data_IF_905349169170
#
_entry.id   IF_905349169170
#
_cell.length_a   1.000
_cell.length_b   1.000
_cell.length_c   1.000
_cell.angle_alpha   90.00
_cell.angle_beta   90.00
_cell.angle_gamma   90.00
#
_symmetry.space_group_name_H-M   'P 1'
#
loop_
_entity.id
_entity.type
_entity.pdbx_description
1 polymer ?
#
# COMPACT_ATOMS: atom_id res chain seq x y z
N UNK A 1 -33.49 11.48 10.74
CA UNK A 1 -32.53 10.55 11.41
C UNK A 1 -31.84 9.28 10.89
N UNK A 2 -30.66 9.60 11.24
CA UNK A 2 -29.91 8.49 10.12
C UNK A 2 -29.69 7.53 10.83
N UNK A 3 -30.41 6.36 10.58
CA UNK A 3 -29.87 4.90 10.90
C UNK A 3 -28.64 4.57 10.72
N UNK A 4 -28.00 4.65 11.61
CA UNK A 4 -26.35 3.64 11.45
C UNK A 4 -26.49 2.61 11.58
N UNK A 5 -26.71 2.11 10.51
CA UNK A 5 -26.67 0.69 10.20
C UNK A 5 -25.71 0.22 10.63
N UNK A 6 -25.47 -0.34 12.03
CA UNK A 6 -24.24 -1.20 12.39
C UNK A 6 -23.84 -2.14 11.32
N UNK A 7 -23.23 -2.43 11.09
CA UNK A 7 -22.34 -3.67 10.36
C UNK A 7 -22.71 -5.29 10.97
N UNK A 8 -23.37 -5.91 10.48
CA UNK A 8 -23.36 -7.41 11.12
C UNK A 8 -22.17 -8.21 11.52
N UNK A 9 -21.50 -8.64 12.02
CA UNK A 9 -20.88 -9.62 12.49
C UNK A 9 -20.52 -10.39 11.61
N UNK A 10 -21.02 -10.96 10.72
CA UNK A 10 -21.31 -11.68 9.43
C UNK A 10 -20.51 -10.53 8.19
N UNK A 11 -20.77 -9.73 8.35
CA UNK A 11 -20.44 -8.90 7.26
C UNK A 11 -19.13 -8.21 7.24
N UNK A 12 -18.89 -7.90 8.91
CA UNK A 12 -17.31 -7.85 9.19
C UNK A 12 -16.32 -8.80 8.73
N UNK A 13 -17.00 -10.18 9.18
CA UNK A 13 -16.05 -11.35 9.12
C UNK A 13 -15.87 -11.28 7.57
N UNK A 14 -16.92 -11.55 6.66
CA UNK A 14 -17.16 -11.76 5.64
C UNK A 14 -15.63 -10.59 4.88
N UNK A 15 -15.48 -9.38 4.97
CA UNK A 15 -15.25 -8.22 4.34
C UNK A 15 -13.54 -8.40 5.29
N UNK A 16 -13.76 -9.12 6.37
CA UNK A 16 -12.30 -8.60 6.84
C UNK A 16 -11.51 -9.95 6.34
N UNK A 17 -11.83 -11.32 5.68
CA UNK A 17 -11.22 -12.49 5.25
C UNK A 17 -11.22 -12.67 3.85
N UNK A 18 -12.35 -11.56 3.10
CA UNK A 18 -11.73 -11.01 1.54
C UNK A 18 -10.83 -10.41 1.26
N UNK A 19 -10.46 -9.35 2.01
CA UNK A 19 -9.63 -8.28 1.80
C UNK A 19 -8.59 -8.05 3.25
N UNK A 20 -8.18 -8.69 4.20
CA UNK A 20 -6.76 -8.05 5.04
C UNK A 20 -5.34 -8.78 3.92
N UNK A 21 -5.66 -9.62 3.02
CA UNK A 21 -4.28 -9.20 2.86
C UNK A 21 -4.14 -7.94 2.08
N UNK A 22 -4.92 -7.94 0.97
CA UNK A 22 -4.95 -6.42 -0.18
C UNK A 22 -4.46 -5.32 0.51
N UNK A 23 -5.35 -5.46 2.09
CA UNK A 23 -4.84 -3.95 3.36
C UNK A 23 -3.41 -4.05 3.76
N UNK A 24 -3.33 -5.34 3.98
CA UNK A 24 -2.14 -5.77 4.32
C UNK A 24 -0.82 -5.34 3.86
N UNK A 25 -0.85 -5.96 1.99
CA UNK A 25 0.02 -5.67 1.02
C UNK A 25 -0.03 -4.18 0.64
N UNK A 26 -0.80 -3.00 0.59
CA UNK A 26 -1.07 -1.69 0.49
C UNK A 26 0.08 -1.06 1.52
N UNK A 27 -0.39 -1.56 2.92
CA UNK A 27 0.03 -0.67 4.07
C UNK A 27 1.56 -1.18 3.77
N UNK A 28 2.17 -2.50 4.00
CA UNK A 28 3.20 -2.80 3.88
C UNK A 28 4.16 -2.38 2.84
N UNK A 29 3.32 -2.32 1.40
CA UNK A 29 4.16 -1.25 0.19
C UNK A 29 4.66 0.15 0.97
N UNK A 30 3.82 1.01 1.81
CA UNK A 30 3.84 2.14 2.21
C UNK A 30 4.70 2.03 3.38
N UNK A 31 4.51 1.61 4.41
CA UNK A 31 5.16 1.50 5.95
C UNK A 31 6.41 0.59 5.48
N UNK A 32 6.65 -0.46 4.99
CA UNK A 32 8.03 -1.75 4.78
C UNK A 32 8.40 -1.99 6.40
N UNK A 33 7.39 -2.23 7.62
CA UNK A 33 7.38 -2.45 8.57
C UNK A 33 6.32 -3.42 8.80
N UNK A 34 6.33 -5.26 9.22
CA UNK A 34 5.28 -5.73 9.79
C UNK A 34 4.59 -5.25 10.46
N UNK A 35 5.26 -5.01 12.04
CA UNK A 35 4.65 -4.32 12.94
C UNK A 35 3.60 -3.37 12.79
N UNK A 36 4.02 -1.96 12.33
CA UNK A 36 3.93 -1.16 12.00
C UNK A 36 2.50 -1.31 10.76
N UNK A 37 2.94 -2.39 9.65
CA UNK A 37 1.92 -2.55 9.03
C UNK A 37 0.38 -2.82 9.53
N UNK A 38 0.38 -3.92 10.65
CA UNK A 38 -0.60 -4.83 11.59
C UNK A 38 -1.34 -4.14 12.09
N UNK A 39 -0.79 -2.60 12.61
CA UNK A 39 -1.45 -1.53 13.52
C UNK A 39 -2.34 -0.89 12.71
N UNK A 40 -1.66 -0.71 11.37
CA UNK A 40 -2.74 -0.11 9.99
C UNK A 40 -3.27 -0.59 9.66
N UNK A 41 -3.53 -1.90 9.78
CA UNK A 41 -4.57 -2.93 9.26
C UNK A 41 -5.33 -2.96 10.18
N UNK A 42 -5.06 -3.08 11.50
CA UNK A 42 -6.26 -3.05 12.33
C UNK A 42 -7.01 -1.32 12.28
N UNK A 43 -6.47 -0.59 12.18
CA UNK A 43 -7.05 0.72 12.34
C UNK A 43 -7.67 0.85 11.26
N UNK A 44 -7.86 0.33 9.76
CA UNK A 44 -8.27 0.63 8.55
C UNK A 44 -9.85 -0.27 9.15
N UNK A 45 -9.63 -1.61 9.27
CA UNK A 45 -10.74 -2.49 9.62
C UNK A 45 -11.89 -1.87 10.98
N UNK A 46 -11.03 -1.53 11.62
CA UNK A 46 -11.85 0.14 12.47
C UNK A 46 -12.55 0.84 12.05
N UNK A 47 -11.73 1.38 11.06
CA UNK A 47 -12.35 2.18 10.67
C UNK A 47 -13.92 1.96 10.10
N UNK A 48 -13.29 0.65 9.09
CA UNK A 48 -14.31 0.19 8.18
C UNK A 48 -15.81 -0.43 9.62
N UNK A 49 -15.68 -0.96 10.10
CA UNK A 49 -16.78 -1.45 10.96
C UNK A 49 -17.49 0.32 11.63
N UNK A 50 -16.63 0.83 11.96
CA UNK A 50 -17.55 2.43 12.60
C UNK A 50 -18.13 3.16 11.22
N UNK A 51 -17.33 3.11 9.91
CA UNK A 51 -18.08 3.59 9.06
C UNK A 51 -19.56 3.42 8.55
N UNK A 52 -20.33 3.81 8.48
CA UNK A 52 -21.80 4.02 8.17
C UNK A 52 -22.36 4.42 6.59
N UNK A 53 -21.29 4.05 6.09
CA UNK A 53 -21.72 4.31 4.46
C UNK A 53 -22.25 2.95 3.87
N UNK A 54 -22.61 2.66 3.21
CA UNK A 54 -23.15 1.50 2.39
C UNK A 54 -22.73 1.69 1.13
N UNK A 55 -22.03 0.25 0.90
CA UNK A 55 -21.47 0.04 -0.29
C UNK A 55 -22.16 -1.23 -1.03
N UNK A 56 -22.36 -0.44 -2.75
CA UNK A 56 -22.88 -1.38 -3.84
C UNK A 56 -22.55 -2.17 -4.27
N UNK A 57 -21.25 -2.82 -4.11
CA UNK A 57 -20.34 -4.03 -4.80
C UNK A 57 -19.14 -3.97 -3.61
N UNK A 58 -18.68 -5.53 -3.48
CA UNK A 58 -17.39 -5.52 -3.14
C UNK A 58 -16.04 -4.84 -3.77
N UNK A 59 -16.20 -4.50 -4.84
CA UNK A 59 -15.22 -3.68 -5.57
C UNK A 59 -15.00 -2.16 -4.74
N UNK A 60 -16.43 -1.32 -4.95
CA UNK A 60 -16.63 -0.55 -3.58
C UNK A 60 -15.45 -0.50 -2.47
N UNK A 61 -16.03 -1.57 -1.78
CA UNK A 61 -15.27 -2.04 -0.18
C UNK A 61 -13.41 -1.55 -0.46
N UNK A 62 -13.24 -2.36 -1.37
CA UNK A 62 -11.74 -2.72 -1.42
C UNK A 62 -11.39 -1.75 -2.31
N UNK A 63 -11.76 -0.58 -2.79
CA UNK A 63 -11.12 0.69 -3.34
C UNK A 63 -11.50 1.45 -1.99
N UNK A 64 -12.37 1.45 -1.57
CA UNK A 64 -12.58 2.64 -0.16
C UNK A 64 -11.77 1.91 0.88
N UNK A 65 -11.32 0.47 1.41
CA UNK A 65 -10.26 0.15 2.21
C UNK A 65 -9.04 0.61 1.90
N UNK A 66 -8.79 -0.07 0.35
CA UNK A 66 -7.12 0.45 -0.36
C UNK A 66 -7.15 2.34 0.00
N UNK A 67 -7.85 3.21 -0.03
CA UNK A 67 -7.96 4.65 -0.01
C UNK A 67 -7.60 5.00 1.60
N UNK A 68 -8.26 4.24 2.60
CA UNK A 68 -8.47 4.48 3.78
C UNK A 68 -7.08 3.89 4.66
N UNK A 69 -6.15 2.70 4.27
CA UNK A 69 -5.37 2.32 4.59
C UNK A 69 -4.09 3.17 4.30
N UNK A 70 -4.33 3.73 2.31
CA UNK A 70 -3.27 4.76 2.16
C UNK A 70 -3.28 6.17 3.15
N UNK A 71 -4.20 6.79 3.52
CA UNK A 71 -4.64 7.48 4.17
C UNK A 71 -3.90 7.46 5.76
N UNK A 72 -4.21 6.21 6.60
CA UNK A 72 -3.65 5.39 8.03
C UNK A 72 -2.29 5.75 7.58
N UNK A 73 -1.72 4.87 6.48
CA UNK A 73 -0.34 4.73 6.79
C UNK A 73 0.30 6.10 6.35
N UNK A 74 -0.06 7.45 5.59
CA UNK A 74 0.45 8.82 5.43
C UNK A 74 0.55 9.05 6.96
N UNK A 75 -0.92 9.09 8.14
CA UNK A 75 -0.87 9.78 9.49
C UNK A 75 0.16 9.27 9.82
N UNK A 76 0.49 7.77 10.14
CA UNK A 76 1.66 7.02 10.81
C UNK A 76 2.98 7.73 10.14
N UNK A 77 2.92 7.27 9.04
CA UNK A 77 4.55 8.56 8.67
C UNK A 77 4.78 9.99 9.51
N UNK A 78 4.01 10.65 9.00
CA UNK A 78 3.96 12.16 9.43
C UNK A 78 4.16 11.67 11.14
N UNK A 79 3.01 11.31 11.52
CA UNK A 79 3.45 11.34 13.37
C UNK A 79 5.03 10.99 13.20
N UNK A 80 5.32 9.79 12.88
CA UNK A 80 6.75 9.41 13.08
C UNK A 80 7.74 9.70 12.98
N UNK A 81 7.46 10.90 11.69
CA UNK A 81 8.68 12.30 11.27
C UNK A 81 8.54 13.04 12.00
N UNK A 82 7.59 13.74 12.67
CA UNK A 82 7.59 14.29 13.64
C UNK A 82 8.03 13.81 15.31
N UNK A 83 7.94 12.44 15.49
CA UNK A 83 8.51 12.38 17.02
C UNK A 83 10.15 12.16 16.54
N UNK A 84 10.38 11.92 15.59
CA UNK A 84 11.64 11.78 15.20
C UNK A 84 12.94 12.88 15.03
N UNK A 85 12.14 14.85 15.25
CA UNK A 85 12.95 15.79 14.69
C UNK A 85 13.11 16.03 16.34
N UNK A 86 12.78 15.60 17.21
CA UNK A 86 12.97 15.68 18.84
C UNK A 86 14.33 14.98 18.79
N UNK A 87 14.55 13.71 18.42
CA UNK A 87 15.84 12.88 18.07
C UNK A 87 16.67 12.52 17.43
N UNK A 88 17.72 13.52 17.29
CA UNK A 88 18.63 13.64 16.23
C UNK A 88 19.79 12.10 15.63
N UNK A 89 19.29 11.28 16.47
CA UNK A 89 20.10 10.12 16.50
C UNK A 89 19.60 8.63 15.94
N UNK A 90 18.78 8.55 15.25
CA UNK A 90 18.69 7.08 14.73
C UNK A 90 18.00 7.47 13.43
N UNK A 91 18.08 7.42 12.11
CA UNK A 91 17.69 6.73 11.24
C UNK A 91 17.79 5.43 10.59
N UNK A 92 16.88 4.78 11.39
CA UNK A 92 16.49 3.35 11.05
C UNK A 92 15.91 3.43 9.57
N UNK A 93 16.56 2.86 9.05
CA UNK A 93 15.60 2.67 7.86
C UNK A 93 14.98 1.62 7.86
N UNK A 94 13.33 1.57 7.31
CA UNK A 94 13.32 0.37 8.25
C UNK A 94 13.53 -1.61 7.27
N UNK A 95 14.04 -1.91 7.91
CA UNK A 95 14.77 -3.03 7.03
C UNK A 95 13.74 -4.09 6.75
N UNK A 96 13.46 -4.89 5.56
CA UNK A 96 12.90 -5.80 5.25
C UNK A 96 13.00 -6.93 5.42
N UNK A 97 12.57 -7.96 5.84
CA UNK A 97 12.60 -8.89 6.21
C UNK A 97 11.74 -9.78 5.46
N UNK A 98 12.14 -10.49 4.73
CA UNK A 98 11.19 -10.69 3.64
C UNK A 98 11.58 -13.10 3.50
N UNK A 99 10.57 -13.44 3.87
CA UNK A 99 10.49 -15.00 3.82
C UNK A 99 9.28 -15.63 2.77
N UNK A 100 9.74 -15.55 1.22
CA UNK A 100 8.77 -15.98 0.20
C UNK A 100 9.91 -15.84 -0.81
N UNK A 101 10.13 -16.46 -1.80
CA UNK A 101 10.91 -17.33 -2.93
C UNK A 101 10.62 -16.56 -3.91
N UNK A 102 10.03 -15.17 -4.14
CA UNK A 102 10.26 -14.19 -5.22
C UNK A 102 10.95 -13.23 -5.02
N UNK A 103 12.03 -13.30 -3.97
CA UNK A 103 12.88 -12.25 -3.46
C UNK A 103 13.27 -11.36 -4.76
N UNK A 104 13.85 -11.76 -5.69
CA UNK A 104 14.60 -10.63 -6.57
C UNK A 104 13.66 -9.17 -6.78
N UNK A 105 12.58 -9.98 -7.76
CA UNK A 105 11.12 -8.85 -8.18
C UNK A 105 10.91 -8.27 -7.18
N UNK A 106 10.26 -8.81 -5.72
CA UNK A 106 9.43 -7.61 -4.69
C UNK A 106 10.46 -7.24 -4.12
N UNK A 107 12.17 -7.64 -4.13
CA UNK A 107 13.08 -6.76 -3.31
C UNK A 107 13.67 -5.45 -4.05
N UNK A 108 13.07 -5.11 -5.54
CA UNK A 108 13.30 -4.48 -6.57
C UNK A 108 12.15 -3.82 -6.04
N UNK A 109 10.92 -4.24 -6.45
CA UNK A 109 9.95 -2.96 -6.15
C UNK A 109 9.91 -2.33 -4.79
N UNK A 110 9.92 -2.91 -3.72
CA UNK A 110 10.48 -2.53 -2.88
C UNK A 110 11.69 -1.72 -2.68
N UNK A 111 12.41 -1.60 -3.06
CA UNK A 111 13.73 -0.54 -2.93
C UNK A 111 13.08 1.07 -4.06
N UNK A 112 11.94 0.67 -5.14
CA UNK A 112 11.83 2.25 -5.51
C UNK A 112 11.45 2.70 -4.18
N UNK A 113 11.06 4.42 -4.41
CA UNK A 113 10.41 5.18 -3.61
C UNK A 113 8.80 4.84 -3.74
N UNK A 114 7.91 5.47 -2.85
CA UNK A 114 6.62 5.41 -2.82
C UNK A 114 6.26 5.69 -3.85
N UNK A 115 6.01 7.18 -4.34
CA UNK A 115 5.72 7.45 -5.53
C UNK A 115 5.48 6.53 -6.86
N UNK A 116 6.54 5.45 -6.50
CA UNK A 116 7.12 4.76 -7.65
C UNK A 116 6.14 3.32 -7.42
N UNK A 117 6.52 2.70 -6.16
CA UNK A 117 6.11 1.26 -5.80
C UNK A 117 4.70 1.29 -5.80
N UNK A 118 3.78 2.42 -5.35
CA UNK A 118 2.35 2.52 -4.41
C UNK A 118 1.45 1.89 -6.11
N UNK A 119 2.08 2.84 -6.98
CA UNK A 119 0.83 2.94 -8.16
C UNK A 119 1.54 2.02 -9.14
N UNK A 120 2.41 1.19 -8.91
CA UNK A 120 3.20 0.08 -9.78
C UNK A 120 2.44 -0.95 -9.03
N UNK A 121 2.25 -1.38 -7.77
CA UNK A 121 1.34 -2.13 -7.53
C UNK A 121 0.37 -2.22 -7.55
N UNK A 122 -0.46 -1.24 -7.16
CA UNK A 122 -2.04 -0.89 -7.86
C UNK A 122 -2.52 -0.97 -8.86
N UNK A 123 -1.81 -1.04 -9.93
CA UNK A 123 -1.72 -0.99 -11.40
C UNK A 123 -1.65 -2.75 -12.36
N UNK A 124 -0.83 -3.53 -11.31
CA UNK A 124 -0.19 -4.41 -12.41
C UNK A 124 -0.58 -5.57 -11.03
N UNK A 125 -0.61 -5.34 -9.59
CA UNK A 125 -0.78 -6.59 -9.02
C UNK A 125 -2.53 -6.28 -8.61
N UNK A 126 -3.22 -5.04 -8.34
CA UNK A 126 -4.98 -4.75 -7.95
C UNK A 126 -5.37 -4.80 -9.56
N UNK A 127 -4.95 -4.79 -10.18
CA UNK A 127 -5.60 -4.47 -11.87
C UNK A 127 -6.31 -3.22 -12.06
N UNK A 128 -5.90 -2.14 -10.87
CA UNK A 128 -6.52 -0.71 -11.35
C UNK A 128 -6.28 -0.02 -12.34
N UNK A 129 -6.47 1.05 -13.40
CA UNK A 129 -6.73 1.87 -14.29
C UNK A 129 -5.62 2.68 -13.63
N UNK A 130 -4.83 3.52 -14.20
CA UNK A 130 -4.31 4.84 -13.64
C UNK A 130 -5.14 5.98 -13.72
N UNK A 131 -6.13 6.39 -14.22
CA UNK A 131 -6.88 6.85 -13.54
C UNK A 131 -7.65 7.02 -12.61
N UNK A 132 -8.41 5.57 -12.17
CA UNK A 132 -8.60 4.89 -10.83
C UNK A 132 -7.36 5.38 -9.68
N UNK A 133 -6.35 4.96 -10.09
CA UNK A 133 -4.88 5.12 -9.54
C UNK A 133 -4.75 6.57 -9.02
N UNK A 134 -5.47 7.40 -9.97
CA UNK A 134 -4.82 8.79 -9.80
C UNK A 134 -5.92 9.68 -8.79
N UNK A 135 -7.56 8.86 -8.65
CA UNK A 135 -8.41 9.13 -8.01
C UNK A 135 -8.24 8.68 -6.55
N UNK A 136 -7.63 7.77 -6.41
CA UNK A 136 -7.36 6.92 -5.25
C UNK A 136 -6.47 7.77 -4.15
N UNK A 137 -5.32 7.86 -5.13
CA UNK A 137 -4.39 8.70 -4.19
C UNK A 137 -3.82 9.99 -4.31
N UNK A 138 -5.65 10.57 -5.35
CA UNK A 138 -5.34 12.30 -5.17
C UNK A 138 -4.24 12.64 -5.44
N UNK A 139 -3.73 12.34 -6.96
CA UNK A 139 -2.58 12.89 -7.79
C UNK A 139 -3.33 13.33 -9.29
N UNK A 140 -2.48 14.18 -9.81
CA UNK A 140 -2.69 14.86 -11.26
C UNK A 140 -2.48 13.17 -11.75
N UNK A 141 -3.55 13.05 -12.73
CA UNK A 141 -3.56 11.66 -13.68
C UNK A 141 -1.95 11.79 -14.95
N UNK A 142 -1.89 12.86 -15.40
CA UNK A 142 -0.71 13.21 -16.16
C UNK A 142 0.63 13.15 -14.88
N UNK A 143 0.95 12.89 -13.68
CA UNK A 143 1.89 12.93 -12.85
C UNK A 143 1.78 11.17 -12.66
N UNK A 144 0.66 10.70 -12.54
CA UNK A 144 0.82 9.29 -12.37
C UNK A 144 1.34 8.73 -13.16
N UNK A 145 1.05 8.75 -14.42
CA UNK A 145 1.42 8.13 -15.50
C UNK A 145 2.92 8.39 -15.65
N UNK A 146 3.31 9.40 -15.47
CA UNK A 146 4.74 9.72 -15.39
C UNK A 146 5.89 8.86 -14.47
N UNK A 147 4.73 9.03 -13.74
CA UNK A 147 5.40 8.21 -11.93
C UNK A 147 5.01 6.60 -12.60
N UNK A 148 4.39 5.89 -13.07
CA UNK A 148 4.13 4.19 -13.98
C UNK A 148 5.28 4.27 -14.60
N UNK A 149 5.61 5.04 -15.86
CA UNK A 149 6.16 4.88 -16.86
C UNK A 149 7.99 4.89 -16.27
N UNK A 150 8.44 6.01 -15.16
CA UNK A 150 9.49 6.23 -14.74
C UNK A 150 9.67 4.97 -13.41
N UNK A 151 8.57 3.98 -13.17
CA UNK A 151 8.52 3.17 -12.21
C UNK A 151 9.08 1.61 -12.95
N UNK A 152 8.47 1.43 -14.45
CA UNK A 152 8.83 0.36 -15.13
C UNK A 152 10.28 0.47 -15.64
N UNK A 153 10.34 2.02 -16.29
CA UNK A 153 11.88 1.78 -16.72
C UNK A 153 13.29 1.60 -15.77
N UNK A 154 13.06 2.15 -14.19
CA UNK A 154 13.86 1.96 -12.92
C UNK A 154 14.07 0.26 -12.84
N UNK A 155 12.37 -0.42 -12.47
CA UNK A 155 12.89 -2.19 -12.28
C UNK A 155 13.35 -2.64 -13.60
N UNK A 156 13.04 -2.07 -14.85
CA UNK A 156 14.03 -2.88 -15.97
C UNK A 156 15.10 -2.56 -15.91
N UNK A 157 15.43 -1.93 -15.45
CA UNK A 157 17.37 -1.62 -15.21
C UNK A 157 17.60 -2.10 -14.27
N UNK A 158 16.97 -2.21 -13.02
CA UNK A 158 17.42 -3.22 -12.12
C UNK A 158 17.42 -4.54 -12.47
N UNK A 159 16.40 -5.11 -13.39
CA UNK A 159 16.65 -6.48 -13.94
C UNK A 159 17.82 -6.74 -14.89
N UNK A 160 17.98 -5.91 -15.31
CA UNK A 160 18.81 -5.98 -16.69
C UNK A 160 20.35 -5.97 -15.77
N UNK A 161 20.81 -5.27 -15.09
CA UNK A 161 21.57 -5.36 -14.49
C UNK A 161 22.05 -6.74 -13.43
N UNK A 162 21.11 -7.38 -13.09
CA UNK A 162 21.26 -8.76 -12.27
C UNK A 162 21.37 -9.42 -13.22
N UNK A 163 21.03 -9.73 -14.84
CA UNK A 163 21.30 -10.72 -15.60
C UNK A 163 22.48 -10.38 -15.92
N UNK A 164 23.45 -9.24 -15.75
CA UNK A 164 24.65 -9.63 -16.24
C UNK A 164 25.48 -9.81 -15.91
N UNK A 165 24.83 -9.39 -14.01
CA UNK A 165 25.37 -10.21 -13.03
C UNK A 165 25.63 -11.79 -12.54
N UNK A 166 24.83 -12.26 -12.99
CA UNK A 166 24.62 -13.55 -13.33
C UNK A 166 25.53 -14.00 -14.51
N UNK A 167 25.63 -13.68 -15.67
CA UNK A 167 26.32 -13.94 -16.76
C UNK A 167 27.40 -14.12 -16.55
N UNK A 168 27.99 -12.93 -15.16
CA UNK A 168 29.31 -13.17 -15.51
C UNK A 168 29.92 -13.59 -13.98
N UNK A 169 29.22 -14.60 -13.50
CA UNK A 169 29.64 -15.75 -12.45
C UNK A 169 30.10 -16.90 -13.06
#
# INVERSE_FOLDING_TARGET
MGNSAFRTDEEITRVYNKFVDTVYRVCFMMLKNADETEDAVQNVFIKYINCGSAFESDENVKAWLIVVAKNECKNMLKHWFRSKRTDIDSVVEPSYEDSHDDGSLMEKVMSLEEKYRVPLYLHYYEGYSAAEIADMLKINYSSLRTNLAKARKKLKLMLEEDEYETERA
#
